data_IF_329340588667
#
_entry.id   IF_329340588667
#
_cell.length_a   1.000
_cell.length_b   1.000
_cell.length_c   1.000
_cell.angle_alpha   90.00
_cell.angle_beta   90.00
_cell.angle_gamma   90.00
#
_symmetry.space_group_name_H-M   'P 1'
#
loop_
_entity.id
_entity.type
_entity.pdbx_description
1 polymer ?
#
# COMPACT_ATOMS: atom_id res chain seq x y z
N UNK A 1 0.12 -27.63 -3.55
CA UNK A 1 1.03 -26.58 -4.62
C UNK A 1 0.24 -26.19 -6.01
N UNK A 2 -0.68 -26.10 -6.59
CA UNK A 2 -0.68 -26.10 -8.23
C UNK A 2 0.37 -25.04 -9.31
N UNK A 3 0.99 -25.42 -9.60
CA UNK A 3 1.88 -24.78 -10.53
C UNK A 3 1.89 -23.61 -11.90
N UNK A 4 0.59 -23.21 -11.53
CA UNK A 4 0.31 -21.73 -12.15
C UNK A 4 0.25 -20.45 -11.42
N UNK A 5 1.55 -19.81 -11.19
CA UNK A 5 2.26 -19.44 -9.68
C UNK A 5 1.84 -17.71 -9.64
N UNK A 6 2.14 -17.80 -8.89
CA UNK A 6 2.09 -16.57 -7.93
C UNK A 6 2.80 -14.88 -9.61
N UNK A 7 2.37 -14.04 -9.40
CA UNK A 7 2.47 -13.12 -9.98
C UNK A 7 3.85 -12.56 -11.18
N UNK A 8 3.51 -12.22 -12.33
CA UNK A 8 4.82 -12.22 -13.34
C UNK A 8 5.70 -10.71 -12.88
N UNK A 9 6.68 -10.65 -12.73
CA UNK A 9 7.44 -9.27 -13.11
C UNK A 9 7.24 -8.67 -14.87
N UNK A 10 6.87 -7.84 -15.18
CA UNK A 10 7.01 -7.52 -16.64
C UNK A 10 8.24 -6.15 -16.44
N UNK A 11 9.46 -6.49 -17.05
CA UNK A 11 10.14 -5.54 -17.03
C UNK A 11 9.21 -4.15 -18.32
N UNK A 12 8.29 -3.36 -18.39
CA UNK A 12 7.51 -2.02 -18.98
C UNK A 12 7.96 -0.93 -18.59
N UNK A 13 8.03 0.11 -19.23
CA UNK A 13 7.82 1.36 -19.44
C UNK A 13 6.38 1.75 -17.88
N UNK A 14 6.70 2.80 -16.91
CA UNK A 14 5.98 3.62 -16.29
C UNK A 14 5.56 4.98 -16.88
N UNK A 15 4.32 5.46 -16.38
CA UNK A 15 4.37 6.44 -16.01
C UNK A 15 4.17 7.71 -14.92
N UNK A 16 4.87 8.73 -14.76
CA UNK A 16 4.98 9.28 -13.15
C UNK A 16 4.51 10.28 -13.42
N UNK A 17 3.23 10.69 -12.70
CA UNK A 17 2.77 12.38 -12.87
C UNK A 17 3.96 13.46 -11.84
N UNK A 18 4.52 14.87 -12.99
CA UNK A 18 4.93 15.43 -11.89
C UNK A 18 5.09 16.84 -11.87
N UNK A 19 5.40 17.51 -10.94
CA UNK A 19 4.95 19.17 -11.35
C UNK A 19 4.41 19.61 -12.18
N UNK A 20 3.39 20.04 -12.15
CA UNK A 20 3.15 21.09 -13.32
C UNK A 20 2.13 20.50 -14.67
N UNK A 21 1.89 19.04 -13.86
CA UNK A 21 0.73 18.38 -14.83
C UNK A 21 1.45 17.76 -16.39
N UNK A 22 2.97 17.31 -15.60
CA UNK A 22 3.65 16.67 -16.64
C UNK A 22 3.59 15.43 -16.44
N UNK A 23 4.04 14.58 -17.09
CA UNK A 23 4.07 13.15 -17.26
C UNK A 23 5.54 12.71 -17.30
N UNK A 24 5.87 11.70 -16.77
CA UNK A 24 7.71 10.96 -17.17
C UNK A 24 7.66 9.84 -17.58
N UNK A 25 8.03 9.33 -18.51
CA UNK A 25 8.45 7.69 -18.63
C UNK A 25 9.14 7.86 -17.84
N UNK A 26 9.50 6.48 -17.06
CA UNK A 26 10.09 5.82 -16.47
C UNK A 26 10.37 4.15 -16.60
N UNK A 27 11.43 4.38 -17.15
CA UNK A 27 12.19 3.11 -18.08
C UNK A 27 12.46 1.92 -16.42
N UNK A 28 12.63 0.25 -16.65
CA UNK A 28 12.91 -0.80 -15.48
C UNK A 28 14.29 -0.47 -15.72
N UNK A 29 14.93 -0.36 -14.09
CA UNK A 29 15.93 -0.17 -13.36
C UNK A 29 16.34 1.58 -13.31
N UNK A 30 15.37 2.37 -13.94
CA UNK A 30 15.84 3.84 -13.39
C UNK A 30 15.55 4.13 -12.30
N UNK A 31 16.07 5.23 -11.73
CA UNK A 31 15.83 6.18 -10.35
C UNK A 31 14.08 6.42 -10.48
N UNK A 32 13.90 6.08 -9.39
CA UNK A 32 12.28 6.99 -9.23
C UNK A 32 11.86 8.23 -8.79
N UNK A 33 11.37 8.78 -9.53
CA UNK A 33 11.20 10.04 -9.68
C UNK A 33 10.22 10.96 -9.21
N UNK A 34 9.56 9.74 -8.03
CA UNK A 34 8.50 10.33 -6.77
C UNK A 34 8.68 9.51 -5.73
N UNK A 35 7.24 9.70 -5.01
CA UNK A 35 7.43 9.46 -3.62
C UNK A 35 7.27 7.66 -3.92
N UNK A 36 8.39 7.25 -2.67
CA UNK A 36 8.72 5.55 -2.22
C UNK A 36 7.35 4.93 -1.66
N UNK A 37 6.87 4.36 -2.35
CA UNK A 37 5.60 4.14 -1.72
C UNK A 37 4.77 2.60 -2.47
N UNK A 38 3.32 2.20 -1.44
CA UNK A 38 3.13 0.85 -2.29
C UNK A 38 3.03 -0.06 -0.77
N UNK A 39 2.33 -0.86 -0.70
CA UNK A 39 2.30 -2.02 0.12
C UNK A 39 3.77 -2.41 0.16
N UNK A 40 4.31 -2.46 1.63
CA UNK A 40 5.99 -3.11 1.64
C UNK A 40 5.81 -4.77 2.09
N UNK A 41 6.48 -5.51 0.98
CA UNK A 41 7.56 -6.34 0.60
C UNK A 41 8.53 -7.17 0.94
N UNK A 42 8.90 -7.70 1.50
CA UNK A 42 10.88 -8.72 1.27
C UNK A 42 10.89 -9.68 0.33
N UNK A 43 11.69 -10.04 -0.13
CA UNK A 43 12.07 -11.33 -0.41
C UNK A 43 13.00 -12.05 0.71
N UNK A 44 12.99 -12.67 1.02
CA UNK A 44 13.36 -13.80 2.29
C UNK A 44 13.36 -15.49 1.72
N UNK A 45 14.79 -15.89 2.43
CA UNK A 45 15.02 -17.27 1.74
C UNK A 45 13.91 -17.97 3.43
N UNK A 46 13.17 -18.91 2.97
CA UNK A 46 12.68 -19.30 3.83
C UNK A 46 13.29 -21.50 3.87
N UNK A 47 13.47 -21.78 5.13
CA UNK A 47 14.18 -22.87 5.23
C UNK A 47 13.07 -24.02 4.77
N UNK A 48 11.34 -23.99 4.40
CA UNK A 48 10.67 -24.73 3.85
C UNK A 48 10.46 -24.29 2.46
N UNK A 49 10.49 -23.53 1.88
CA UNK A 49 9.59 -22.85 1.00
C UNK A 49 10.68 -21.82 -0.24
N UNK A 50 11.89 -22.48 0.31
CA UNK A 50 13.45 -21.80 -1.16
C UNK A 50 12.61 -20.18 -0.66
N UNK A 51 13.05 -19.43 -1.55
CA UNK A 51 12.82 -17.56 -1.47
C UNK A 51 11.28 -17.58 -1.39
N UNK A 52 10.94 -16.63 -0.99
CA UNK A 52 9.66 -16.15 -0.77
C UNK A 52 9.06 -14.38 -0.72
N UNK A 53 8.26 -13.90 -1.12
CA UNK A 53 7.75 -12.67 -0.84
C UNK A 53 6.97 -12.84 0.90
N UNK A 54 7.80 -12.01 1.85
CA UNK A 54 7.26 -11.77 3.50
C UNK A 54 6.63 -10.48 3.00
N UNK A 55 5.10 -10.25 3.54
CA UNK A 55 4.65 -8.72 4.56
C UNK A 55 5.42 -9.49 5.80
N UNK A 56 5.29 -8.15 6.37
CA UNK A 56 5.79 -8.56 8.36
C UNK A 56 5.04 -7.08 9.00
N UNK A 57 4.47 -7.03 10.28
CA UNK A 57 3.86 -5.80 10.64
C UNK A 57 4.92 -6.37 11.89
N UNK A 58 5.76 -5.69 12.79
CA UNK A 58 6.71 -5.58 13.42
C UNK A 58 7.71 -7.06 14.35
N UNK A 59 7.51 -7.50 13.18
CA UNK A 59 8.14 -9.00 13.16
C UNK A 59 7.63 -9.93 13.59
N UNK A 60 6.41 -10.25 14.60
CA UNK A 60 5.69 -11.05 15.07
C UNK A 60 4.48 -11.29 14.28
N UNK A 61 3.76 -10.45 13.37
CA UNK A 61 2.80 -11.13 12.37
C UNK A 61 3.87 -10.67 11.02
N UNK A 62 3.40 -11.88 10.49
CA UNK A 62 3.96 -12.35 9.04
C UNK A 62 3.06 -12.68 8.20
N UNK A 63 2.95 -12.42 6.73
CA UNK A 63 2.27 -13.68 5.96
C UNK A 63 3.57 -13.85 4.81
N UNK A 64 3.14 -14.79 4.49
CA UNK A 64 4.41 -14.94 3.33
C UNK A 64 3.48 -15.90 1.95
N UNK A 65 3.72 -15.49 0.38
CA UNK A 65 3.25 -16.03 -0.91
C UNK A 65 4.54 -16.42 -1.54
N UNK A 66 4.48 -17.01 -2.37
CA UNK A 66 5.46 -17.52 -3.11
C UNK A 66 5.85 -16.13 -4.11
N UNK A 67 7.17 -15.65 -4.22
CA UNK A 67 7.84 -15.13 -4.89
C UNK A 67 7.45 -15.03 -5.93
N UNK A 68 7.08 -13.32 -6.79
CA UNK A 68 6.82 -13.54 -8.17
C UNK A 68 7.50 -13.99 -9.19
N UNK A 69 7.13 -14.22 -10.43
CA UNK A 69 8.37 -14.53 -11.23
C UNK A 69 9.40 -13.33 -11.66
N UNK A 70 10.47 -13.88 -12.06
CA UNK A 70 11.40 -12.81 -12.93
C UNK A 70 11.85 -11.50 -11.22
N UNK A 71 11.38 -11.85 -10.49
CA UNK A 71 11.49 -10.77 -9.53
C UNK A 71 13.07 -10.27 -8.84
N UNK A 72 13.24 -11.53 -8.06
CA UNK A 72 14.72 -11.90 -7.74
C UNK A 72 15.76 -11.49 -8.58
N UNK A 73 15.34 -12.07 -10.53
CA UNK A 73 16.57 -11.68 -11.27
C UNK A 73 16.64 -10.39 -11.21
N UNK A 74 15.76 -9.29 -11.49
CA UNK A 74 15.65 -8.29 -11.76
C UNK A 74 16.62 -7.72 -10.27
N UNK A 75 15.99 -7.84 -9.04
CA UNK A 75 16.74 -7.39 -8.15
C UNK A 75 18.06 -7.51 -7.79
N UNK A 76 18.65 -8.77 -8.50
CA UNK A 76 19.97 -9.12 -8.64
C UNK A 76 20.54 -8.34 -9.18
N UNK A 77 19.89 -7.81 -10.88
CA UNK A 77 20.91 -6.95 -11.51
C UNK A 77 20.80 -5.87 -11.36
N UNK A 78 20.03 -5.27 -10.29
CA UNK A 78 19.74 -3.90 -9.79
C UNK A 78 20.80 -3.65 -8.33
N UNK A 79 21.38 -4.65 -8.20
CA UNK A 79 22.70 -5.02 -7.22
C UNK A 79 22.25 -5.32 -5.81
N UNK A 80 21.07 -5.70 -5.81
CA UNK A 80 20.90 -6.06 -3.96
C UNK A 80 21.50 -7.56 -3.70
N UNK A 81 21.97 -7.69 -3.04
CA UNK A 81 22.92 -9.10 -2.69
C UNK A 81 21.75 -10.11 -2.82
N UNK A 82 22.25 -11.27 -3.45
CA UNK A 82 21.07 -12.18 -3.75
C UNK A 82 20.26 -12.55 -4.31
N UNK A 83 19.53 -11.15 -4.77
CA UNK A 83 18.26 -10.55 -5.45
C UNK A 83 17.32 -10.50 -4.26
N UNK A 84 17.54 -10.44 -2.80
CA UNK A 84 16.73 -10.27 -1.65
C UNK A 84 16.56 -9.00 -1.04
N UNK A 85 15.86 -8.61 0.37
CA UNK A 85 15.20 -7.34 0.87
C UNK A 85 14.17 -6.62 0.29
N UNK A 86 13.89 -5.59 0.73
CA UNK A 86 12.56 -4.80 0.51
C UNK A 86 11.92 -4.57 -0.86
N UNK A 87 10.88 -4.82 -1.07
CA UNK A 87 10.62 -3.62 -2.44
C UNK A 87 8.97 -3.50 -1.72
N UNK A 88 8.53 -2.35 -2.89
CA UNK A 88 7.21 -1.80 -2.98
C UNK A 88 6.38 -2.12 -3.75
N UNK A 89 5.30 -2.50 -3.87
CA UNK A 89 4.25 -2.72 -4.88
C UNK A 89 3.31 -1.39 -4.59
N UNK A 90 2.53 -0.64 -5.83
CA UNK A 90 1.82 0.66 -5.65
C UNK A 90 0.59 -0.33 -6.05
N UNK A 91 -0.74 0.12 -5.66
CA UNK A 91 -2.19 0.43 -6.53
C UNK A 91 -2.15 0.29 -8.06
N UNK A 92 -1.27 0.68 -8.54
CA UNK A 92 -0.91 0.31 -10.37
C UNK A 92 0.08 -0.53 -10.54
N UNK A 93 0.50 -1.69 -9.68
CA UNK A 93 1.06 -2.78 -10.13
C UNK A 93 2.75 -2.47 -9.94
N UNK A 94 3.51 -1.01 -10.11
CA UNK A 94 4.45 -0.62 -10.37
C UNK A 94 4.96 -1.34 -8.72
N UNK A 95 6.60 -2.27 -9.49
CA UNK A 95 7.54 -2.91 -8.26
C UNK A 95 8.48 -1.52 -8.39
N UNK A 96 8.85 -1.18 -7.00
CA UNK A 96 9.67 -0.17 -6.34
C UNK A 96 10.78 -1.17 -5.41
N UNK A 97 12.38 -0.73 -5.78
CA UNK A 97 13.13 -1.20 -4.79
C UNK A 97 14.03 0.16 -4.25
N UNK A 98 14.81 -0.11 -3.09
CA UNK A 98 16.03 1.01 -2.66
C UNK A 98 17.03 -0.12 -2.99
N UNK A 99 17.99 0.65 -3.84
CA UNK A 99 19.40 0.53 -3.77
C UNK A 99 20.44 0.81 -3.34
N UNK A 100 21.70 0.61 -2.38
CA UNK A 100 22.32 1.10 -2.31
C UNK A 100 23.33 2.45 -3.18
N UNK A 101 23.34 3.08 -3.23
CA UNK A 101 23.94 4.10 -3.98
C UNK A 101 25.42 3.88 -4.49
N UNK A 102 26.19 3.39 -3.82
CA UNK A 102 27.56 2.47 -4.00
C UNK A 102 27.51 1.09 -4.94
N UNK A 103 26.08 0.70 -5.10
CA UNK A 103 25.97 -0.31 -5.69
C UNK A 103 25.34 -0.46 -7.15
N UNK A 104 24.64 0.76 -7.51
CA UNK A 104 23.92 1.86 -8.28
C UNK A 104 24.14 2.00 -9.43
N UNK A 105 24.23 1.29 -10.63
CA UNK A 105 24.73 1.90 -11.99
C UNK A 105 24.39 2.90 -12.27
N UNK A 106 23.12 3.62 -12.48
CA UNK A 106 22.53 4.78 -12.54
C UNK A 106 22.73 6.00 -11.72
N UNK A 107 23.20 5.66 -10.75
CA UNK A 107 23.50 6.45 -9.51
C UNK A 107 23.57 8.16 -9.56
N UNK A 108 24.16 8.35 -11.05
CA UNK A 108 24.09 9.80 -11.27
C UNK A 108 22.74 10.20 -12.08
N UNK A 109 21.67 9.38 -12.39
CA UNK A 109 20.24 10.00 -12.81
C UNK A 109 19.73 10.23 -11.88
N UNK A 110 20.31 9.83 -10.38
CA UNK A 110 18.97 10.02 -9.53
C UNK A 110 19.20 11.94 -9.17
N UNK A 111 17.94 11.35 -8.18
CA UNK A 111 18.31 13.06 -7.45
C UNK A 111 18.63 12.91 -6.20
N UNK A 112 18.70 12.10 -5.14
CA UNK A 112 19.92 11.83 -4.53
C UNK A 112 20.70 10.58 -4.77
N UNK A 113 22.02 10.72 -4.85
CA UNK A 113 23.47 10.13 -5.32
C UNK A 113 24.00 9.44 -3.53
N UNK A 114 23.71 9.20 -3.08
CA UNK A 114 23.74 8.92 -1.81
C UNK A 114 22.96 7.93 -0.90
N UNK A 115 23.41 6.90 0.39
CA UNK A 115 22.43 6.49 0.46
C UNK A 115 21.85 5.57 0.05
N UNK A 116 20.50 4.92 -0.45
CA UNK A 116 19.52 4.11 -0.53
C UNK A 116 18.91 4.90 -2.06
N UNK A 117 18.77 4.53 -2.98
CA UNK A 117 18.15 4.81 -4.12
C UNK A 117 17.20 4.33 -4.57
N UNK A 118 15.68 4.84 -4.67
CA UNK A 118 14.25 4.02 -5.00
C UNK A 118 14.60 3.85 -6.56
N UNK A 119 14.60 2.93 -6.88
CA UNK A 119 14.65 2.45 -8.45
C UNK A 119 13.50 1.87 -9.01
N UNK A 120 12.60 2.18 -10.38
CA UNK A 120 11.57 1.37 -10.48
C UNK A 120 12.36 0.09 -11.45
N UNK A 121 11.69 -1.28 -10.73
CA UNK A 121 11.65 -2.74 -11.02
C UNK A 121 11.31 -3.10 -12.47
N UNK A 122 9.67 -2.61 -12.58
CA UNK A 122 8.51 -3.33 -13.41
C UNK A 122 7.24 -2.73 -12.71
N UNK A 123 6.40 -3.93 -13.36
CA UNK A 123 5.41 -4.16 -13.01
C UNK A 123 4.92 -5.30 -12.82
N UNK A 124 4.14 -5.67 -11.73
CA UNK A 124 3.68 -6.78 -11.13
C UNK A 124 2.23 -7.39 -12.11
N UNK A 125 2.67 -8.69 -12.62
CA UNK A 125 0.91 -8.97 -13.59
C UNK A 125 0.48 -10.04 -12.82
N UNK A 126 -0.58 -10.78 -12.92
CA UNK A 126 -1.31 -11.72 -12.09
C UNK A 126 -1.43 -11.80 -10.84
N UNK A 127 -2.02 -12.55 -10.38
CA UNK A 127 -2.69 -12.64 -8.67
C UNK A 127 -0.98 -12.68 -7.76
N UNK A 128 -1.14 -11.79 -6.85
CA UNK A 128 -0.12 -11.69 -5.81
C UNK A 128 -1.11 -11.80 -4.43
N UNK A 129 -0.99 -13.06 -3.98
CA UNK A 129 -1.96 -12.94 -3.16
C UNK A 129 -1.71 -13.57 -1.47
N UNK A 130 -2.15 -14.32 -0.45
CA UNK A 130 -1.87 -15.05 0.57
C UNK A 130 -2.85 -16.21 0.63
N UNK A 131 -2.10 -17.29 0.95
CA UNK A 131 -2.96 -18.72 1.41
C UNK A 131 -4.22 -18.17 2.44
N UNK A 132 -4.43 -17.78 3.64
CA UNK A 132 -4.83 -17.64 4.86
C UNK A 132 -5.63 -16.70 4.39
N UNK A 133 -5.15 -15.84 3.97
CA UNK A 133 -6.05 -14.83 3.99
C UNK A 133 -5.86 -13.62 3.25
N UNK A 134 -7.04 -13.25 2.15
CA UNK A 134 -6.95 -12.76 0.98
C UNK A 134 -6.81 -10.93 1.23
N UNK A 135 -6.19 -10.74 0.29
CA UNK A 135 -5.99 -9.02 0.06
C UNK A 135 -6.86 -8.51 -1.25
N UNK A 136 -7.23 -9.52 -2.00
CA UNK A 136 -7.95 -9.25 -3.09
C UNK A 136 -9.12 -9.58 -3.11
N UNK A 137 -10.48 -9.14 -2.02
CA UNK A 137 -11.12 -9.57 -1.78
C UNK A 137 -12.75 -9.11 -2.77
N UNK A 138 -13.48 -9.75 -3.35
CA UNK A 138 -14.42 -9.42 -4.15
C UNK A 138 -15.21 -7.94 -3.68
N UNK A 139 -14.71 -6.87 -4.52
CA UNK A 139 -15.77 -5.72 -3.97
C UNK A 139 -17.06 -5.86 -3.43
N UNK A 140 -17.34 -4.94 -2.49
CA UNK A 140 -18.86 -5.03 -2.51
C UNK A 140 -19.60 -4.49 -3.56
N UNK A 141 -20.79 -4.76 -4.18
CA UNK A 141 -21.74 -4.46 -5.03
C UNK A 141 -22.44 -3.28 -5.09
N UNK A 142 -21.75 -2.49 -3.61
CA UNK A 142 -22.95 -1.06 -3.38
C UNK A 142 -21.33 -0.19 -2.95
N UNK A 143 -21.36 1.10 -3.59
CA UNK A 143 -20.24 2.10 -2.76
C UNK A 143 -20.74 2.74 -1.63
N UNK A 144 -21.81 2.41 -1.33
CA UNK A 144 -22.43 2.69 0.16
C UNK A 144 -22.60 1.82 0.94
N UNK A 145 -22.21 0.50 0.72
CA UNK A 145 -21.76 -0.96 1.34
C UNK A 145 -20.15 -0.90 2.24
N UNK A 146 -20.98 -1.01 3.48
CA UNK A 146 -19.53 -0.50 5.16
C UNK A 146 -19.32 -2.06 4.88
N UNK A 147 -18.31 -2.38 4.68
CA UNK A 147 -17.63 -4.01 5.21
C UNK A 147 -16.12 -3.77 6.18
N UNK A 148 -16.42 -4.79 7.31
CA UNK A 148 -15.00 -4.94 7.53
C UNK A 148 -13.92 -5.18 6.91
N UNK A 149 -12.65 -4.86 6.97
CA UNK A 149 -11.68 -5.21 5.82
C UNK A 149 -10.66 -6.21 6.61
N UNK A 150 -10.43 -7.44 5.75
CA UNK A 150 -10.69 -8.99 6.16
C UNK A 150 -8.96 -9.36 5.27
N UNK A 151 -8.55 -8.23 4.95
CA UNK A 151 -6.69 -8.26 4.45
C UNK A 151 -5.93 -7.77 5.59
N UNK A 152 -4.66 -7.55 5.13
CA UNK A 152 -3.73 -7.32 6.17
C UNK A 152 -3.86 -5.69 6.55
N UNK A 153 -4.60 -6.44 7.97
CA UNK A 153 -5.23 -4.71 8.70
C UNK A 153 -3.91 -3.75 9.50
N UNK A 154 -2.59 -3.87 8.93
CA UNK A 154 -1.74 -3.20 9.36
C UNK A 154 -0.57 -2.40 8.52
N UNK A 155 -1.07 -1.17 8.42
CA UNK A 155 -0.35 0.06 7.09
C UNK A 155 -0.03 -0.87 6.27
N UNK A 156 -0.89 -2.11 5.49
CA UNK A 156 -0.90 -2.72 4.30
C UNK A 156 -1.68 -1.90 3.00
N UNK A 157 -0.82 -1.64 2.26
CA UNK A 157 -1.75 -0.36 0.85
C UNK A 157 -0.51 0.96 0.88
N UNK A 158 -0.61 1.34 0.27
CA UNK A 158 0.28 2.56 0.07
C UNK A 158 -0.99 3.33 0.96
N UNK A 159 -0.22 4.18 1.56
CA UNK A 159 -1.24 4.92 2.80
C UNK A 159 -0.95 6.81 2.38
N UNK A 160 -2.87 7.10 2.39
CA UNK A 160 -2.94 8.40 1.95
C UNK A 160 -3.80 9.24 3.50
N UNK A 161 -3.43 10.01 3.29
CA UNK A 161 -4.26 10.67 4.10
C UNK A 161 -5.57 11.70 3.46
N UNK A 162 -6.62 11.46 3.82
CA UNK A 162 -8.05 12.49 3.40
C UNK A 162 -7.98 13.56 4.43
N UNK A 163 -7.59 15.01 4.13
CA UNK A 163 -7.51 16.08 4.70
C UNK A 163 -8.55 16.95 5.09
N UNK A 164 -8.79 17.59 5.83
CA UNK A 164 -9.89 18.35 5.96
C UNK A 164 -10.11 19.70 5.19
N UNK A 165 -9.77 19.69 4.12
CA UNK A 165 -9.81 20.54 2.85
C UNK A 165 -10.32 19.52 1.78
N UNK A 166 -10.52 18.52 1.86
CA UNK A 166 -11.09 17.51 0.72
C UNK A 166 -9.30 16.78 0.30
N UNK A 167 -8.69 16.97 0.08
CA UNK A 167 -7.53 16.80 -0.64
C UNK A 167 -6.37 15.51 0.18
N UNK A 168 -6.40 14.74 -0.92
CA UNK A 168 -6.01 13.53 -0.93
C UNK A 168 -4.43 13.54 -0.88
N UNK A 169 -3.81 13.50 0.33
CA UNK A 169 -2.40 13.67 0.67
C UNK A 169 -1.18 12.51 0.53
N UNK A 170 -0.80 11.99 0.33
CA UNK A 170 0.66 11.09 0.64
C UNK A 170 1.55 12.02 1.53
N UNK A 171 1.96 11.18 2.20
CA UNK A 171 2.73 12.01 3.45
C UNK A 171 4.02 11.07 4.43
N UNK A 172 4.92 11.32 4.49
CA UNK A 172 5.96 10.16 5.44
C UNK A 172 6.95 11.52 5.84
N UNK A 173 7.43 11.69 7.21
CA UNK A 173 7.71 12.63 8.40
C UNK A 173 6.90 13.92 8.01
N UNK A 174 7.88 14.67 7.87
CA UNK A 174 7.39 16.07 7.21
C UNK A 174 6.81 16.20 5.86
N UNK A 175 7.04 15.43 5.55
CA UNK A 175 6.43 15.44 4.00
C UNK A 175 5.38 15.40 3.69
N UNK A 176 4.23 16.36 3.13
CA UNK A 176 3.50 15.86 2.02
C UNK A 176 3.27 16.21 0.47
N UNK A 177 2.93 15.55 -0.05
CA UNK A 177 2.53 15.20 -1.53
C UNK A 177 0.74 15.39 -1.72
N UNK A 178 0.21 16.03 -2.86
CA UNK A 178 -0.62 16.02 -3.42
C UNK A 178 -1.06 14.92 -4.45
N UNK A 179 -2.35 14.53 -4.21
CA UNK A 179 -2.75 13.64 -5.10
C UNK A 179 -2.17 14.33 -6.68
N UNK A 180 -1.80 13.80 -8.11
CA UNK A 180 -1.60 14.74 -8.95
C UNK A 180 -3.35 14.52 -9.69
N UNK A 181 -4.19 13.90 -9.20
CA UNK A 181 -5.95 13.61 -9.15
C UNK A 181 -6.50 14.26 -8.31
N UNK A 182 -7.46 14.59 -8.69
CA UNK A 182 -8.45 15.06 -7.49
C UNK A 182 -9.32 13.57 -7.43
N UNK A 183 -10.26 13.52 -6.22
CA UNK A 183 -10.52 12.44 -5.78
C UNK A 183 -11.88 12.35 -4.75
N UNK A 184 -13.26 13.19 -5.24
CA UNK A 184 -14.37 13.90 -4.46
C UNK A 184 -15.20 12.81 -4.13
N UNK A 185 -15.12 11.65 -4.74
CA UNK A 185 -16.36 10.75 -5.01
C UNK A 185 -15.61 9.55 -3.36
N UNK A 186 -14.16 9.28 -3.52
CA UNK A 186 -13.89 8.51 -2.53
C UNK A 186 -13.54 9.61 -1.21
N UNK A 187 -13.28 10.52 -1.21
CA UNK A 187 -13.03 11.53 -0.40
C UNK A 187 -14.22 11.76 0.58
N UNK A 188 -15.37 12.21 -0.08
CA UNK A 188 -16.94 11.78 0.51
C UNK A 188 -17.38 10.68 1.22
N UNK A 189 -16.64 9.81 0.29
CA UNK A 189 -17.21 8.13 0.84
C UNK A 189 -16.72 8.02 2.35
N UNK A 190 -15.46 8.74 2.50
CA UNK A 190 -14.29 8.01 3.79
C UNK A 190 -14.77 9.07 4.58
N UNK A 191 -15.11 10.65 4.57
CA UNK A 191 -15.68 11.36 5.41
C UNK A 191 -17.12 11.84 5.90
N UNK A 192 -18.20 10.86 5.20
CA UNK A 192 -19.42 10.34 5.41
C UNK A 192 -19.10 9.35 7.13
N UNK A 193 -18.01 8.76 7.06
CA UNK A 193 -17.75 7.86 8.61
C UNK A 193 -16.70 8.85 9.31
N UNK A 194 -15.76 10.06 8.41
CA UNK A 194 -15.33 10.40 9.59
C UNK A 194 -14.68 11.91 8.83
N UNK A 195 -15.78 12.68 9.56
CA UNK A 195 -15.76 13.71 9.11
C UNK A 195 -14.35 14.96 9.06
N UNK A 196 -13.90 14.54 10.15
CA UNK A 196 -11.87 15.31 10.13
C UNK A 196 -11.07 14.59 9.36
N UNK A 197 -11.54 13.84 8.71
CA UNK A 197 -10.38 12.88 7.50
C UNK A 197 -9.63 11.95 8.22
N UNK A 198 -8.68 11.91 7.61
CA UNK A 198 -7.64 10.51 8.25
C UNK A 198 -7.06 9.50 7.30
N UNK A 199 -6.57 8.48 7.56
CA UNK A 199 -5.34 7.66 7.01
C UNK A 199 -6.47 6.58 6.29
N UNK A 200 -6.39 6.35 5.30
CA UNK A 200 -6.81 5.41 4.36
C UNK A 200 -5.35 4.90 3.56
N UNK A 201 -5.80 3.42 3.50
CA UNK A 201 -5.11 2.52 2.36
C UNK A 201 -5.42 2.00 1.14
N UNK A 202 -4.61 1.94 0.31
CA UNK A 202 -4.79 1.46 -1.21
C UNK A 202 -3.98 0.29 -1.41
N UNK A 203 -4.12 -1.15 -1.63
CA UNK A 203 -3.84 -1.93 -1.75
C UNK A 203 -3.24 -1.82 -3.10
N UNK A 204 -2.15 -3.28 -3.28
CA UNK A 204 -1.76 -3.47 -4.91
C UNK A 204 -2.91 -3.50 -6.21
N UNK A 205 -3.99 -4.57 -5.21
CA UNK A 205 -5.24 -4.84 -6.21
C UNK A 205 -6.31 -3.54 -6.11
N UNK A 206 -5.81 -2.39 -5.50
CA UNK A 206 -6.82 -0.94 -6.11
C UNK A 206 -7.84 -1.75 -4.52
N UNK A 207 -7.74 -2.00 -3.26
CA UNK A 207 -8.93 -2.13 -2.38
C UNK A 207 -8.43 -1.07 -1.18
N UNK A 208 -9.23 -0.24 -1.43
CA UNK A 208 -9.30 1.37 -0.07
C UNK A 208 -10.17 0.21 1.34
N UNK A 209 -9.07 0.81 1.83
CA UNK A 209 -10.15 0.63 3.23
C UNK A 209 -9.07 1.21 4.31
N UNK A 210 -9.69 1.61 5.51
CA UNK A 210 -9.57 3.23 6.78
C UNK A 210 -10.09 2.71 7.84
N UNK A 211 -8.93 3.79 8.95
CA UNK A 211 -8.97 3.77 10.03
C UNK A 211 -10.54 4.56 10.82
N UNK A 212 -11.58 3.56 11.14
CA UNK A 212 -12.77 3.98 12.17
C UNK A 212 -13.20 4.06 13.69
N UNK A 213 -13.20 5.13 14.19
CA UNK A 213 -13.26 4.98 15.69
C UNK A 213 -14.71 4.89 15.93
N UNK A 214 -15.15 3.76 16.04
CA UNK A 214 -17.03 3.03 16.15
C UNK A 214 -17.67 4.37 17.28
N UNK A 215 -16.97 4.90 18.22
CA UNK A 215 -17.31 5.72 18.81
C UNK A 215 -18.00 7.22 18.32
N UNK A 216 -16.91 7.81 17.62
CA UNK A 216 -16.80 9.18 16.66
C UNK A 216 -17.48 9.32 15.57
N UNK A 217 -17.91 7.99 14.91
CA UNK A 217 -18.79 7.81 13.63
C UNK A 217 -20.44 9.11 13.64
N UNK A 218 -20.56 9.50 12.48
CA UNK A 218 -21.73 10.44 12.69
C UNK A 218 -22.94 9.42 13.58
N UNK A 219 -23.74 9.94 13.79
CA UNK A 219 -24.66 9.37 14.64
C UNK A 219 -25.63 8.48 13.15
N UNK A 220 -25.54 8.85 11.95
CA UNK A 220 -26.77 8.62 11.23
C UNK A 220 -25.60 7.42 10.32
N UNK A 221 -24.39 6.81 10.47
CA UNK A 221 -23.49 5.71 10.49
C UNK A 221 -23.47 5.09 11.17
N UNK A 222 -23.67 4.98 12.50
CA UNK A 222 -23.41 4.03 13.34
C UNK A 222 -24.51 3.31 13.69
N UNK A 223 -25.60 3.02 12.84
CA UNK A 223 -25.97 1.58 12.45
C UNK A 223 -25.36 0.80 11.57
N UNK A 224 -24.75 1.59 10.82
CA UNK A 224 -24.31 0.66 9.51
C UNK A 224 -23.17 -0.08 9.80
N UNK A 225 -22.32 0.72 10.53
CA UNK A 225 -20.72 0.53 10.92
C UNK A 225 -21.52 -0.84 12.41
N UNK A 226 -22.40 -1.06 13.22
CA UNK A 226 -22.33 -2.01 13.70
C UNK A 226 -22.83 -3.33 13.25
N UNK A 227 -24.11 -3.27 11.83
CA UNK A 227 -24.55 -4.12 11.38
C UNK A 227 -23.35 -4.72 10.31
N UNK A 228 -22.47 -4.01 9.69
CA UNK A 228 -20.88 -4.07 9.40
C UNK A 228 -20.16 -5.16 10.29
N UNK A 229 -20.19 -4.50 11.35
CA UNK A 229 -19.22 -5.03 12.61
C UNK A 229 -20.35 -6.97 13.24
N UNK A 230 -21.00 -6.36 13.19
CA UNK A 230 -21.82 -7.50 14.15
C UNK A 230 -21.99 -8.94 12.48
N UNK A 231 -22.17 -8.68 11.17
CA UNK A 231 -22.04 -9.51 10.22
C UNK A 231 -20.57 -9.87 10.03
N UNK A 232 -19.53 -9.45 9.91
CA UNK A 232 -18.61 -9.39 10.04
C UNK A 232 -17.84 -10.63 11.19
N UNK A 233 -18.73 -10.37 12.74
CA UNK A 233 -18.39 -11.04 13.71
C UNK A 233 -18.85 -12.54 13.81
N UNK A 234 -19.96 -12.75 12.35
CA UNK A 234 -20.81 -14.11 12.34
C UNK A 234 -20.09 -14.33 11.18
N UNK A 235 -19.48 -14.17 10.45
CA UNK A 235 -18.66 -14.50 8.98
C UNK A 235 -17.00 -14.60 8.93
N UNK A 236 -16.49 -13.82 9.51
CA UNK A 236 -15.05 -13.80 9.45
C UNK A 236 -14.48 -15.45 9.80
N UNK A 237 -13.42 -15.86 9.14
CA UNK A 237 -12.68 -17.09 9.28
C UNK A 237 -11.74 -16.66 10.63
N UNK A 238 -11.14 -18.19 11.38
CA UNK A 238 -10.02 -17.53 12.20
C UNK A 238 -9.17 -16.57 12.27
N UNK A 239 -8.55 -16.51 11.13
CA UNK A 239 -7.20 -16.26 10.43
C UNK A 239 -7.61 -14.61 10.17
N UNK A 240 -8.74 -13.89 9.66
CA UNK A 240 -9.34 -12.61 9.86
C UNK A 240 -9.47 -12.14 11.10
N UNK A 241 -10.45 -13.09 12.14
CA UNK A 241 -10.78 -12.66 13.79
C UNK A 241 -9.12 -12.45 14.40
N UNK A 242 -8.31 -13.33 14.07
CA UNK A 242 -7.43 -12.98 15.33
C UNK A 242 -6.37 -11.28 14.88
N UNK A 243 -6.33 -11.46 13.12
CA UNK A 243 -5.84 -10.06 12.90
C UNK A 243 -6.59 -8.89 13.22
N UNK A 244 -7.85 -8.38 12.82
CA UNK A 244 -8.97 -7.65 13.64
C UNK A 244 -9.02 -7.56 14.92
N UNK A 245 -9.00 -8.29 15.99
CA UNK A 245 -8.65 -8.55 16.98
C UNK A 245 -7.38 -7.70 17.65
N UNK A 246 -6.34 -8.03 17.31
CA UNK A 246 -4.75 -7.53 17.46
C UNK A 246 -5.10 -6.42 16.81
N UNK A 247 -5.42 -6.23 15.62
CA UNK A 247 -5.29 -5.00 15.83
C UNK A 247 -6.28 -3.83 16.34
N UNK A 248 -7.49 -3.88 16.68
CA UNK A 248 -8.09 -3.30 17.74
C UNK A 248 -7.45 -2.80 19.17
N UNK A 249 -7.21 -4.38 19.52
CA UNK A 249 -6.03 -3.89 20.53
C UNK A 249 -5.19 -3.69 20.78
N UNK A 250 -4.09 -3.02 19.04
CA UNK A 250 -3.11 -2.34 19.08
C UNK A 250 -3.66 -0.61 19.16
N UNK A 251 -4.48 -0.27 18.79
CA UNK A 251 -5.13 1.15 18.30
C UNK A 251 -6.21 1.33 19.26
N UNK A 252 -5.97 0.92 20.66
CA UNK A 252 -6.95 1.04 21.90
C UNK A 252 -6.01 2.02 22.68
N UNK A 253 -6.46 3.53 22.80
CA UNK A 253 -6.38 4.28 23.37
C UNK A 253 -7.07 5.16 24.31
N UNK A 254 -6.87 6.17 24.72
CA UNK A 254 -7.89 7.28 25.59
C UNK A 254 -8.60 7.92 24.55
N UNK A 255 -7.92 8.23 23.34
CA UNK A 255 -8.81 9.08 22.60
C UNK A 255 -10.18 7.23 21.24
N UNK A 256 -9.27 6.27 21.58
CA UNK A 256 -10.08 5.47 21.09
C UNK A 256 -9.77 3.82 21.64
N UNK A 257 -11.20 4.14 22.49
CA UNK A 257 -11.07 2.82 23.78
C UNK A 257 -11.38 1.78 23.24
N UNK A 258 -12.17 1.24 21.83
CA UNK A 258 -12.46 0.49 21.52
C UNK A 258 -11.42 -0.25 19.93
N UNK A 259 -10.65 0.95 19.83
CA UNK A 259 -9.67 0.64 19.24
C UNK A 259 -10.10 0.89 17.67
N UNK A 260 -9.11 1.42 16.59
CA UNK A 260 -9.56 1.92 15.20
C UNK A 260 -10.13 0.74 13.96
N UNK A 261 -11.36 0.34 13.98
CA UNK A 261 -11.87 -0.93 13.13
C UNK A 261 -11.74 0.15 11.71
N UNK A 262 -10.79 -1.19 10.75
CA UNK A 262 -10.57 -1.68 9.54
C UNK A 262 -11.67 -1.54 8.96
N UNK A 263 -11.98 -0.38 8.18
CA UNK A 263 -13.39 -0.64 7.20
C UNK A 263 -12.99 -0.50 6.31
N UNK A 264 -13.72 -1.88 5.32
CA UNK A 264 -13.53 -1.30 3.71
C UNK A 264 -14.72 -0.47 3.30
N UNK A 265 -13.63 0.88 1.99
CA UNK A 265 -14.20 1.15 1.49
C UNK A 265 -15.24 1.19 0.31
N UNK A 266 -14.37 0.04 -0.62
CA UNK A 266 -14.68 -0.84 -1.80
C UNK A 266 -13.11 -0.82 -2.23
N UNK A 267 -13.46 -0.85 -3.53
CA UNK A 267 -12.36 -0.84 -4.82
C UNK A 267 -11.96 0.33 -5.52
N UNK A 268 -11.22 0.54 -5.90
CA UNK A 268 -11.02 2.19 -6.52
C UNK A 268 -11.72 2.04 -7.75
N UNK A 269 -11.85 0.99 -8.72
CA UNK A 269 -12.69 0.99 -9.51
C UNK A 269 -14.50 1.57 -9.30
N UNK A 270 -14.78 1.82 -8.38
CA UNK A 270 -15.62 2.18 -7.61
C UNK A 270 -15.92 3.64 -7.48
N UNK A 271 -14.62 4.57 -7.58
CA UNK A 271 -14.54 5.94 -7.20
C UNK A 271 -14.08 6.42 -8.26
N UNK A 272 -14.19 7.71 -8.79
CA UNK A 272 -13.19 8.69 -9.45
C UNK A 272 -12.95 8.32 -10.61
N UNK A 273 -13.65 7.13 -11.38
CA UNK A 273 -13.43 6.61 -12.52
C UNK A 273 -12.30 5.43 -12.84
N UNK A 274 -12.06 4.90 -11.23
CA UNK A 274 -11.32 4.10 -11.37
C UNK A 274 -9.21 4.38 -11.40
N UNK A 275 -9.55 6.17 -11.05
CA UNK A 275 -8.34 6.73 -11.41
C UNK A 275 -7.48 6.74 -9.68
N UNK A 276 -5.80 6.08 -9.67
CA UNK A 276 -5.62 5.57 -8.55
C UNK A 276 -4.65 7.15 -8.40
N UNK A 277 -5.04 7.19 -7.60
CA UNK A 277 -3.92 8.72 -6.39
C UNK A 277 -2.29 8.55 -7.16
N UNK A 278 -2.00 9.25 -7.23
CA UNK A 278 -0.53 9.57 -7.78
C UNK A 278 0.37 10.38 -6.78
N UNK A 279 1.57 10.69 -6.42
CA UNK A 279 2.01 11.79 -4.82
C UNK A 279 2.75 12.94 -6.25
N UNK A 280 2.34 14.14 -6.28
CA UNK A 280 3.77 14.85 -6.74
C UNK A 280 4.22 15.64 -5.94
N UNK A 281 5.65 15.09 -6.10
CA UNK A 281 6.94 15.50 -5.45
C UNK A 281 7.00 16.94 -5.91
N UNK A 282 7.06 17.74 -5.02
CA UNK A 282 6.70 19.35 -5.15
C UNK A 282 8.33 19.79 -4.29
N UNK A 283 8.60 18.82 -3.14
CA UNK A 283 10.08 19.49 -2.62
C UNK A 283 10.69 18.22 -2.88
N UNK A 284 11.96 18.90 -3.44
CA UNK A 284 12.99 18.12 -3.58
C UNK A 284 13.63 17.47 -2.36
N UNK A 285 13.76 18.04 -1.66
CA UNK A 285 14.79 17.83 -0.15
C UNK A 285 14.67 16.21 0.26
N UNK A 286 13.27 15.87 -0.18
CA UNK A 286 12.77 14.85 0.18
C UNK A 286 13.44 13.33 -0.67
N UNK A 287 14.13 13.56 -1.51
CA UNK A 287 14.95 12.33 -2.26
C UNK A 287 16.34 12.65 -1.29
N UNK A 288 16.93 13.56 -0.98
CA UNK A 288 18.14 13.21 -0.13
C UNK A 288 17.80 12.31 1.12
N UNK A 289 16.81 13.16 1.73
CA UNK A 289 16.02 12.45 3.24
C UNK A 289 15.32 11.15 3.13
N UNK A 290 14.77 10.50 2.05
CA UNK A 290 14.27 9.78 1.80
C UNK A 290 15.37 8.32 1.48
N UNK A 291 16.41 8.92 1.00
CA UNK A 291 17.86 8.10 0.61
C UNK A 291 18.41 7.30 1.63
N UNK A 292 18.23 8.50 2.83
CA UNK A 292 18.95 7.82 4.24
C UNK A 292 18.08 6.83 5.38
N UNK A 293 16.75 6.42 4.87
CA UNK A 293 16.09 5.54 5.31
C UNK A 293 16.33 4.27 4.39
N UNK A 294 16.64 3.30 4.61
CA UNK A 294 16.69 2.12 3.77
C UNK A 294 15.18 1.67 3.28
N UNK A 295 14.01 1.66 4.22
CA UNK A 295 13.36 1.17 4.53
C UNK A 295 11.54 1.43 4.75
N UNK A 296 12.11 2.98 4.03
CA UNK A 296 10.93 3.59 3.84
C UNK A 296 9.64 2.67 3.63
#
# INVERSE_FOLDING_TARGET
MSADGNGSLRQEPTQVPTVNRRQLTVEPGHPWPSAYRGSKYSLVSSRKFGDVAQWSHMGDIQAMTERPRGLKTALTELGKTNGRGSFRLTATGEVLTKVPAGQYQRTSQARANRGHIPVYVGKLDGDFDFEEISNDPTPPSNTNAVEIWTGLPFNHGETWAVCTDDVLRWSWQDYRFESAFDHPELVAAYKSLRPEGGRIYINEHGHIWGNVDRDTVPSSERGRIRDAFDEWERTASNAERRLVTRRLNRTESEAAANGLLPVYLGHISQFDGGIVPKPVVTDNSYFGDSAMDPDQ
#
